data_IF_139897672850
#
_entry.id   IF_139897672850
#
_cell.length_a   1.000
_cell.length_b   1.000
_cell.length_c   1.000
_cell.angle_alpha   90.00
_cell.angle_beta   90.00
_cell.angle_gamma   90.00
#
_symmetry.space_group_name_H-M   'P 1'
#
loop_
_entity.id
_entity.type
_entity.pdbx_description
1 polymer ?
#
# COMPACT_ATOMS: atom_id res chain seq x y z
N UNK A 1 -37.06 -3.30 40.55
CA UNK A 1 -36.20 -4.35 40.60
C UNK A 1 -35.76 -6.09 39.63
N UNK A 2 -37.09 -6.46 39.09
CA UNK A 2 -37.09 -7.87 38.09
C UNK A 2 -36.72 -7.56 36.91
N UNK A 3 -37.49 -5.96 36.52
CA UNK A 3 -37.54 -5.66 35.07
C UNK A 3 -35.80 -5.13 34.59
N UNK A 4 -34.88 -4.67 35.65
CA UNK A 4 -33.66 -3.78 35.74
C UNK A 4 -32.94 -5.06 35.46
N UNK A 5 -32.75 -6.51 36.65
CA UNK A 5 -32.23 -7.45 36.15
C UNK A 5 -32.03 -7.90 34.67
N UNK A 6 -33.55 -8.02 33.94
CA UNK A 6 -33.81 -8.44 32.49
C UNK A 6 -32.96 -7.65 31.80
N UNK A 7 -33.27 -5.75 31.64
CA UNK A 7 -32.12 -5.07 30.98
C UNK A 7 -30.88 -5.32 31.28
N UNK A 8 -30.13 -5.71 32.28
CA UNK A 8 -28.79 -6.24 32.10
C UNK A 8 -28.27 -7.01 31.68
N UNK A 9 -29.16 -8.33 31.76
CA UNK A 9 -29.26 -9.88 30.91
C UNK A 9 -28.93 -9.46 29.38
N UNK A 10 -29.81 -8.57 29.49
CA UNK A 10 -29.79 -8.42 27.67
C UNK A 10 -28.75 -7.32 27.00
N UNK A 11 -28.34 -6.36 27.99
CA UNK A 11 -27.25 -5.31 27.38
C UNK A 11 -25.73 -6.58 27.77
N UNK A 12 -25.91 -7.75 28.48
CA UNK A 12 -24.77 -8.13 28.63
C UNK A 12 -24.82 -9.48 27.72
N UNK A 13 -26.15 -9.82 27.15
CA UNK A 13 -25.82 -10.43 25.67
C UNK A 13 -25.70 -9.95 24.34
N UNK A 14 -26.27 -9.08 24.14
CA UNK A 14 -25.74 -8.37 23.29
C UNK A 14 -24.24 -7.71 22.89
N UNK A 15 -23.48 -7.23 24.18
CA UNK A 15 -22.22 -7.17 24.19
C UNK A 15 -21.80 -8.51 23.94
N UNK A 16 -21.93 -9.62 24.24
CA UNK A 16 -21.34 -10.98 24.02
C UNK A 16 -21.48 -11.17 22.42
N UNK A 17 -22.76 -11.01 21.96
CA UNK A 17 -22.89 -11.07 20.39
C UNK A 17 -22.11 -10.71 19.33
N UNK A 18 -22.37 -9.04 20.00
CA UNK A 18 -21.32 -8.04 19.09
C UNK A 18 -19.77 -8.23 19.51
N UNK A 19 -19.31 -8.88 20.54
CA UNK A 19 -17.66 -9.49 20.47
C UNK A 19 -17.63 -10.28 19.44
N UNK A 20 -18.31 -11.50 19.69
CA UNK A 20 -17.85 -12.73 19.48
C UNK A 20 -18.61 -12.18 17.39
N UNK A 21 -19.21 -11.77 16.97
CA UNK A 21 -18.98 -11.01 15.47
C UNK A 21 -17.80 -10.74 15.15
N UNK A 22 -17.42 -9.40 16.01
CA UNK A 22 -16.33 -8.74 15.57
C UNK A 22 -15.13 -9.83 15.54
N UNK A 23 -14.61 -10.79 16.26
CA UNK A 23 -13.68 -11.61 16.33
C UNK A 23 -13.61 -12.31 15.60
N UNK A 24 -15.14 -13.21 14.97
CA UNK A 24 -14.96 -13.93 13.60
C UNK A 24 -14.92 -13.62 11.77
N UNK A 25 -15.49 -11.88 12.20
CA UNK A 25 -14.99 -10.70 11.16
C UNK A 25 -13.35 -10.50 11.22
N UNK A 26 -12.33 -9.99 12.22
CA UNK A 26 -11.39 -10.10 12.19
C UNK A 26 -10.25 -11.23 11.83
N UNK A 27 -11.21 -12.75 12.14
CA UNK A 27 -10.29 -13.87 12.07
C UNK A 27 -10.51 -13.83 10.31
N UNK A 28 -11.65 -13.95 9.80
CA UNK A 28 -11.74 -13.90 8.27
C UNK A 28 -11.17 -13.02 7.81
N UNK A 29 -10.56 -11.80 7.97
CA UNK A 29 -10.18 -10.72 7.36
C UNK A 29 -8.65 -11.00 7.77
N UNK A 30 -8.20 -11.72 8.72
CA UNK A 30 -6.58 -12.04 8.76
C UNK A 30 -6.15 -13.25 7.22
N UNK A 31 -7.14 -14.20 7.40
CA UNK A 31 -7.06 -15.26 6.58
C UNK A 31 -6.83 -14.56 5.00
N UNK A 32 -7.83 -13.90 4.54
CA UNK A 32 -7.88 -13.34 3.34
C UNK A 32 -6.57 -12.34 2.87
N UNK A 33 -6.23 -11.65 4.13
CA UNK A 33 -5.37 -10.62 3.91
C UNK A 33 -4.05 -10.80 2.95
N UNK A 34 -3.44 -12.14 2.87
CA UNK A 34 -2.64 -12.69 2.19
C UNK A 34 -2.40 -12.55 0.85
N UNK A 35 -3.85 -13.18 0.58
CA UNK A 35 -4.68 -13.26 -0.70
C UNK A 35 -4.51 -11.64 -1.43
N UNK A 36 -5.53 -11.10 -0.75
CA UNK A 36 -5.62 -9.89 -1.34
C UNK A 36 -4.35 -8.96 -1.58
N UNK A 37 -2.98 -8.78 -0.56
CA UNK A 37 -1.68 -8.49 -0.86
C UNK A 37 -1.82 -8.57 -1.67
N UNK A 38 -1.27 -10.33 -2.26
CA UNK A 38 -0.44 -10.63 -3.39
C UNK A 38 -1.47 -10.21 -4.86
N UNK A 39 -2.27 -10.00 -4.73
CA UNK A 39 -3.62 -9.77 -5.80
C UNK A 39 -3.42 -8.15 -6.23
N UNK A 40 -2.92 -7.59 -5.01
CA UNK A 40 -3.18 -6.41 -4.87
C UNK A 40 -1.34 -5.90 -5.57
N UNK A 41 -0.96 -6.60 -5.21
CA UNK A 41 0.29 -6.07 -5.72
C UNK A 41 0.53 -6.89 -7.35
N UNK A 42 0.26 -7.63 -8.02
CA UNK A 42 0.03 -8.33 -9.01
C UNK A 42 -0.70 -6.78 -9.71
N UNK A 43 -2.18 -6.35 -9.43
CA UNK A 43 -2.85 -5.17 -10.00
C UNK A 43 -1.67 -4.26 -10.35
N UNK A 44 -1.05 -3.46 -8.86
CA UNK A 44 -0.40 -2.67 -9.19
C UNK A 44 0.60 -2.86 -10.01
N UNK A 45 1.45 -4.11 -10.39
CA UNK A 45 2.46 -4.30 -11.28
C UNK A 45 1.61 -4.18 -12.86
N UNK A 46 0.49 -4.53 -13.08
CA UNK A 46 0.36 -4.83 -14.14
C UNK A 46 -0.24 -3.07 -14.53
N UNK A 47 -0.79 -1.96 -13.55
CA UNK A 47 -0.98 -1.01 -13.55
C UNK A 47 0.29 0.26 -13.79
N UNK A 48 1.16 -0.78 -13.01
CA UNK A 48 2.80 -0.14 -13.35
C UNK A 48 3.53 -0.10 -14.43
N UNK A 49 2.95 -0.97 -15.77
CA UNK A 49 3.24 -1.28 -16.82
C UNK A 49 2.44 -0.57 -18.18
N UNK A 50 1.34 -0.37 -17.30
CA UNK A 50 0.16 0.66 -18.55
C UNK A 50 0.68 1.87 -17.68
N UNK A 51 1.31 2.62 -16.99
CA UNK A 51 1.55 3.94 -16.74
C UNK A 51 2.92 4.44 -17.58
N UNK A 52 3.64 2.91 -17.28
CA UNK A 52 5.18 3.31 -18.47
C UNK A 52 5.18 3.16 -19.31
N UNK A 53 4.25 2.17 -19.99
CA UNK A 53 3.45 3.07 -21.97
C UNK A 53 3.19 4.04 -21.80
N UNK A 54 2.41 4.30 -20.93
CA UNK A 54 2.03 6.27 -21.29
C UNK A 54 2.87 6.66 -20.91
N UNK A 55 4.49 6.74 -20.15
CA UNK A 55 5.40 7.67 -20.04
C UNK A 55 6.23 7.47 -21.26
N UNK A 56 6.22 6.55 -21.93
CA UNK A 56 6.75 6.80 -23.55
C UNK A 56 6.23 6.73 -24.45
N UNK A 57 4.92 6.94 -24.27
CA UNK A 57 4.16 8.05 -25.44
C UNK A 57 4.45 9.00 -25.65
N UNK A 58 4.22 9.69 -23.99
CA UNK A 58 4.51 11.05 -23.60
C UNK A 58 6.13 11.52 -24.20
N UNK A 59 7.32 10.85 -23.83
CA UNK A 59 8.63 10.91 -24.36
C UNK A 59 8.48 11.33 -26.27
N UNK A 60 7.67 10.08 -26.79
CA UNK A 60 7.88 10.34 -28.22
C UNK A 60 6.88 11.62 -28.76
N UNK A 61 5.89 11.44 -28.11
CA UNK A 61 5.05 12.79 -28.44
C UNK A 61 5.74 14.25 -27.97
N UNK A 62 6.61 14.71 -26.94
CA UNK A 62 7.05 15.79 -26.81
C UNK A 62 8.47 16.03 -27.10
N UNK A 63 9.06 15.33 -27.82
CA UNK A 63 10.39 15.13 -28.57
C UNK A 63 11.09 15.54 -28.05
N UNK A 64 11.57 14.86 -26.31
CA UNK A 64 12.44 14.91 -25.47
C UNK A 64 13.63 14.68 -26.00
N UNK A 65 14.46 15.55 -26.24
CA UNK A 65 15.90 15.45 -27.19
C UNK A 65 17.02 15.31 -25.74
N UNK A 66 17.09 15.61 -24.51
CA UNK A 66 17.74 15.67 -23.90
C UNK A 66 18.04 14.25 -23.12
N UNK A 67 18.85 13.82 -23.36
CA UNK A 67 18.70 12.14 -22.76
C UNK A 67 19.18 12.14 -20.97
N UNK A 68 19.86 13.35 -20.43
CA UNK A 68 19.65 13.25 -19.20
C UNK A 68 18.08 13.48 -18.34
N UNK A 69 17.13 14.02 -19.47
CA UNK A 69 15.70 14.12 -18.78
C UNK A 69 14.69 13.09 -18.74
N UNK A 70 15.22 12.24 -19.95
CA UNK A 70 15.03 10.99 -20.18
C UNK A 70 15.20 9.76 -18.98
N UNK A 71 16.34 9.63 -18.40
CA UNK A 71 16.87 9.04 -17.54
C UNK A 71 16.10 9.74 -16.38
N UNK A 72 15.95 10.64 -16.24
CA UNK A 72 15.65 11.07 -14.83
C UNK A 72 13.82 10.55 -14.77
N UNK A 73 13.36 10.75 -15.84
CA UNK A 73 11.36 10.57 -15.62
C UNK A 73 11.98 8.65 -15.75
N UNK A 74 12.52 7.95 -16.69
CA UNK A 74 12.54 6.68 -16.20
C UNK A 74 12.74 6.32 -14.50
N UNK A 75 13.98 7.01 -13.87
CA UNK A 75 14.07 6.99 -12.52
C UNK A 75 12.99 7.31 -11.10
N UNK A 76 12.43 8.09 -11.95
CA UNK A 76 11.23 8.76 -11.07
C UNK A 76 9.83 7.64 -11.47
N UNK A 77 9.77 6.97 -12.31
CA UNK A 77 8.66 6.15 -12.81
C UNK A 77 9.29 5.01 -11.86
N UNK A 78 10.03 4.47 -11.96
CA UNK A 78 10.45 3.56 -11.17
C UNK A 78 10.02 3.75 -9.68
N UNK A 79 10.48 4.82 -8.83
CA UNK A 79 10.63 5.73 -8.05
C UNK A 79 9.02 5.94 -7.40
N UNK A 80 8.30 6.13 -8.18
CA UNK A 80 6.42 5.99 -8.42
C UNK A 80 6.18 4.90 -8.37
N UNK A 81 6.33 3.71 -8.91
CA UNK A 81 6.09 2.26 -8.99
C UNK A 81 6.01 1.38 -7.23
N UNK A 82 7.75 1.52 -7.02
CA UNK A 82 8.08 1.38 -5.69
C UNK A 82 7.16 1.84 -4.65
N UNK A 83 7.18 3.32 -4.14
CA UNK A 83 5.74 3.84 -3.63
C UNK A 83 4.88 3.63 -3.54
N UNK A 84 3.97 3.47 -5.31
CA UNK A 84 2.83 2.80 -5.08
C UNK A 84 2.72 0.93 -4.10
N UNK A 85 3.85 0.41 -4.61
CA UNK A 85 3.41 -0.84 -4.22
C UNK A 85 3.57 -1.20 -2.61
N UNK A 86 4.60 -0.08 -1.98
CA UNK A 86 4.31 0.39 -0.75
C UNK A 86 3.06 0.67 -0.16
N UNK A 87 2.43 1.69 -0.61
CA UNK A 87 1.38 1.76 -0.04
C UNK A 87 0.32 0.25 -0.10
N UNK A 88 0.27 -0.29 -1.36
CA UNK A 88 -0.85 -1.88 -1.19
C UNK A 88 -0.22 -2.57 -0.08
N UNK A 89 1.15 -2.63 0.30
CA UNK A 89 1.25 -3.27 2.01
C UNK A 89 0.78 -2.61 3.36
N UNK A 90 1.02 -1.19 3.28
CA UNK A 90 0.35 -0.53 4.07
C UNK A 90 -1.32 -0.89 4.33
N UNK A 91 -1.79 -0.95 2.88
CA UNK A 91 -3.14 -1.19 3.23
C UNK A 91 -3.40 -2.54 4.11
N UNK A 92 -2.54 -3.36 3.97
CA UNK A 92 -2.19 -4.54 5.18
C UNK A 92 -2.48 -4.20 6.56
N UNK A 93 -1.21 -3.15 6.61
CA UNK A 93 -1.15 -3.10 8.26
C UNK A 93 -2.58 -2.18 8.62
N UNK A 94 -2.82 -1.56 7.79
CA UNK A 94 -4.57 -0.69 8.14
C UNK A 94 -5.04 -1.67 8.14
N UNK A 95 -5.60 -3.08 7.73
CA UNK A 95 -6.32 -3.77 7.92
C UNK A 95 -6.39 -4.75 9.19
N UNK A 96 -4.72 -5.11 9.74
CA UNK A 96 -4.38 -5.64 11.27
C UNK A 96 -4.80 -4.67 11.94
N UNK A 97 -4.90 -3.12 11.88
CA UNK A 97 -5.12 -2.12 12.78
C UNK A 97 -3.49 -1.71 13.61
N UNK A 98 -2.50 -1.92 12.65
CA UNK A 98 -1.26 -1.79 13.03
C UNK A 98 -0.67 -0.78 12.21
N UNK A 99 -1.52 0.78 12.70
CA UNK A 99 -0.93 1.69 12.57
C UNK A 99 0.76 2.28 12.56
N UNK A 100 1.31 1.57 13.96
CA UNK A 100 2.60 1.93 14.12
C UNK A 100 3.68 1.90 12.93
N UNK A 101 3.59 0.42 12.37
CA UNK A 101 4.22 -0.01 11.57
C UNK A 101 4.65 0.97 10.33
N UNK A 102 3.41 1.59 9.98
CA UNK A 102 3.57 2.67 8.76
C UNK A 102 3.98 4.15 9.43
N UNK A 103 3.65 4.12 10.58
CA UNK A 103 4.40 5.72 10.90
C UNK A 103 6.31 5.20 10.93
N UNK A 104 6.36 4.21 11.96
CA UNK A 104 7.91 3.63 11.84
C UNK A 104 8.59 4.02 10.40
N UNK A 105 7.67 3.39 9.24
CA UNK A 105 8.58 2.97 7.91
C UNK A 105 8.23 4.76 7.06
N UNK A 106 7.18 5.49 7.30
CA UNK A 106 7.34 6.84 6.75
C UNK A 106 8.58 7.35 7.16
N UNK A 107 8.96 7.63 8.77
CA UNK A 107 9.72 8.17 9.21
C UNK A 107 11.08 7.48 8.66
N UNK A 108 11.18 6.31 8.90
CA UNK A 108 12.74 5.78 8.05
C UNK A 108 12.92 6.13 7.00
N UNK A 109 11.71 6.39 5.80
CA UNK A 109 11.38 6.45 4.70
C UNK A 109 11.89 8.03 4.55
N UNK A 110 11.62 9.40 4.74
CA UNK A 110 11.81 10.33 5.38
C UNK A 110 13.24 10.75 5.62
N UNK A 111 14.13 10.50 6.46
CA UNK A 111 14.88 10.03 7.28
C UNK A 111 16.14 9.90 5.83
N UNK A 112 15.82 8.53 4.93
CA UNK A 112 16.47 7.55 4.28
C UNK A 112 16.67 8.90 3.06
N UNK A 113 15.21 9.60 3.15
CA UNK A 113 15.33 10.57 1.72
C UNK A 113 16.45 11.93 2.06
N UNK A 114 16.34 12.38 3.39
CA UNK A 114 17.12 13.50 3.65
C UNK A 114 18.83 13.30 3.22
N UNK A 115 18.98 12.05 4.10
CA UNK A 115 19.93 11.09 4.11
C UNK A 115 21.18 10.91 2.29
N UNK A 116 20.24 10.54 1.37
CA UNK A 116 20.29 10.49 0.21
C UNK A 116 20.54 11.84 -0.53
N UNK A 117 19.70 12.74 -0.52
CA UNK A 117 19.39 14.05 -0.88
C UNK A 117 20.42 14.51 -0.48
N UNK A 118 21.34 14.43 0.66
CA UNK A 118 22.90 14.97 1.15
C UNK A 118 23.88 14.80 0.45
N UNK A 119 23.83 13.25 0.46
CA UNK A 119 24.74 12.78 -0.71
C UNK A 119 25.11 12.87 -2.04
N UNK A 120 23.50 13.17 -2.41
CA UNK A 120 23.46 13.13 -4.67
C UNK A 120 24.66 14.77 -4.19
N UNK A 121 23.80 15.85 -3.54
CA UNK A 121 24.42 17.09 -3.22
C UNK A 121 25.75 17.05 -3.21
N UNK A 122 26.06 16.43 -2.16
CA UNK A 122 27.79 16.15 -1.91
C UNK A 122 28.67 15.72 -2.79
N UNK A 123 28.20 15.26 -3.59
CA UNK A 123 29.02 14.14 -4.44
C UNK A 123 28.78 15.17 -6.42
N UNK A 124 27.83 15.87 -6.16
CA UNK A 124 27.51 16.89 -7.36
C UNK A 124 26.92 15.79 -8.60
N UNK A 125 26.08 14.85 -7.95
CA UNK A 125 25.14 14.10 -8.91
C UNK A 125 24.47 14.77 -10.07
N UNK A 126 24.22 15.84 -9.51
CA UNK A 126 22.95 16.94 -10.63
C UNK A 126 21.63 16.07 -10.49
N UNK A 127 20.69 16.76 -11.24
CA UNK A 127 19.26 16.26 -11.35
C UNK A 127 19.23 14.87 -11.40
N UNK A 128 19.93 13.84 -12.06
CA UNK A 128 19.84 12.40 -11.90
C UNK A 128 19.92 11.67 -10.20
N UNK A 129 21.10 12.50 -9.89
CA UNK A 129 21.42 12.02 -8.46
C UNK A 129 19.95 12.57 -7.39
N UNK A 130 19.43 13.33 -7.80
CA UNK A 130 18.49 13.73 -6.84
C UNK A 130 17.15 12.82 -6.80
N UNK A 131 16.45 12.77 -8.17
CA UNK A 131 15.93 11.14 -8.94
C UNK A 131 16.21 9.76 -8.12
N UNK A 132 17.40 9.36 -8.09
CA UNK A 132 18.26 8.58 -7.96
C UNK A 132 17.99 8.00 -6.21
N UNK A 133 18.10 9.43 -5.49
CA UNK A 133 17.91 9.44 -4.21
C UNK A 133 16.47 9.29 -4.00
N UNK A 134 15.47 9.89 -4.58
CA UNK A 134 14.23 9.22 -4.46
C UNK A 134 13.73 8.01 -4.41
N UNK A 135 14.16 7.33 -5.70
CA UNK A 135 13.97 5.91 -6.43
C UNK A 135 14.47 5.24 -5.03
N UNK A 136 15.95 5.39 -4.89
CA UNK A 136 16.42 4.27 -3.60
C UNK A 136 15.87 4.30 -2.26
N UNK A 137 15.51 5.23 -1.81
CA UNK A 137 14.58 5.63 -0.48
C UNK A 137 13.38 4.92 -0.29
N UNK A 138 12.42 5.28 -1.68
CA UNK A 138 11.01 4.87 -1.84
C UNK A 138 10.93 2.97 -2.25
N UNK A 139 12.35 2.25 -2.62
CA UNK A 139 13.26 0.97 -2.64
C UNK A 139 13.13 0.75 -1.45
N UNK A 140 13.86 0.86 -0.74
CA UNK A 140 14.70 0.93 0.79
C UNK A 140 12.88 0.91 1.64
N UNK A 141 12.42 1.92 1.69
CA UNK A 141 10.93 1.69 2.45
C UNK A 141 10.27 0.63 2.16
N UNK A 142 10.05 0.68 0.71
CA UNK A 142 9.20 -0.66 -0.23
C UNK A 142 9.62 -2.35 0.97
N UNK A 143 11.28 -2.59 0.24
CA UNK A 143 11.70 -3.76 1.31
C UNK A 143 11.42 -3.91 2.49
N UNK A 144 12.00 -2.89 2.96
CA UNK A 144 11.57 -3.06 4.65
C UNK A 144 10.61 -3.08 5.15
N UNK A 145 9.34 -2.30 4.62
CA UNK A 145 7.78 -2.72 4.60
C UNK A 145 7.02 -4.07 4.41
N UNK A 146 7.61 -5.02 3.35
CA UNK A 146 7.04 -6.02 2.85
C UNK A 146 8.09 -6.92 3.35
N UNK A 147 9.38 -6.72 3.89
CA UNK A 147 9.63 -7.71 5.07
C UNK A 147 9.34 -7.82 6.48
N UNK A 148 8.65 -6.61 6.69
CA UNK A 148 7.94 -6.42 8.03
C UNK A 148 6.76 -6.98 7.52
N UNK A 149 6.27 -7.10 6.74
CA UNK A 149 4.51 -7.37 6.43
C UNK A 149 5.03 -8.61 6.09
N UNK A 150 5.85 -9.96 6.03
CA UNK A 150 6.29 -11.26 5.54
C UNK A 150 6.26 -11.85 6.51
N UNK A 151 7.11 -11.41 7.75
CA UNK A 151 7.50 -11.91 9.05
C UNK A 151 6.48 -11.71 10.03
N UNK A 152 5.89 -10.39 10.28
CA UNK A 152 4.60 -10.52 10.88
C UNK A 152 3.40 -10.48 11.03
N UNK A 153 3.07 -10.55 9.76
CA UNK A 153 1.52 -10.59 9.37
C UNK A 153 0.75 -11.44 8.22
N UNK A 154 1.53 -11.29 7.17
CA UNK A 154 0.92 -11.84 5.95
C UNK A 154 2.28 -12.61 5.00
N UNK A 155 2.28 -13.74 4.93
CA UNK A 155 3.44 -14.41 4.14
C UNK A 155 2.46 -13.62 2.35
N UNK A 156 2.91 -13.41 1.43
CA UNK A 156 2.84 -13.02 0.70
C UNK A 156 2.39 -14.29 -0.13
N UNK A 157 1.02 -14.95 -0.67
CA UNK A 157 0.90 -16.05 -1.36
C UNK A 157 1.24 -15.59 -2.93
N UNK A 158 2.37 -15.97 -3.53
CA UNK A 158 2.58 -15.80 -5.44
C UNK A 158 1.53 -16.42 -6.01
N UNK A 159 0.53 -16.81 -5.98
CA UNK A 159 -0.14 -17.97 -6.37
C UNK A 159 -1.54 -16.62 -6.77
N UNK A 160 -1.12 -16.66 -8.49
CA UNK A 160 -2.10 -15.99 -9.27
C UNK A 160 -3.41 -16.42 -9.24
N UNK A 161 -4.05 -15.82 -8.88
CA UNK A 161 -5.72 -16.21 -9.02
C UNK A 161 -6.30 -15.41 -9.83
N UNK A 162 -6.61 -15.28 -11.46
CA UNK A 162 -7.47 -14.07 -12.23
C UNK A 162 -8.43 -13.80 -12.00
N UNK A 163 -9.26 -14.84 -11.10
CA UNK A 163 -10.53 -14.67 -10.91
C UNK A 163 -11.13 -13.80 -9.56
N UNK A 164 -9.72 -13.71 -9.09
CA UNK A 164 -9.74 -12.93 -8.17
C UNK A 164 -9.55 -11.40 -8.48
N UNK A 165 -8.85 -11.29 -9.26
CA UNK A 165 -7.87 -9.69 -10.09
C UNK A 165 -9.27 -9.11 -10.33
N UNK A 166 -9.89 -10.14 -11.49
CA UNK A 166 -10.96 -9.91 -12.15
C UNK A 166 -12.09 -9.07 -10.91
N UNK A 167 -12.23 -9.50 -10.10
CA UNK A 167 -13.61 -9.10 -8.76
C UNK A 167 -13.00 -8.04 -8.15
N UNK A 168 -11.54 -7.92 -8.23
CA UNK A 168 -11.02 -6.95 -7.21
C UNK A 168 -12.35 -5.39 -7.36
N UNK A 169 -11.71 -5.19 -8.40
CA UNK A 169 -12.29 -3.82 -9.08
C UNK A 169 -13.87 -3.02 -8.64
N UNK A 170 -14.71 -4.14 -8.60
CA UNK A 170 -16.33 -3.95 -8.32
C UNK A 170 -16.06 -4.31 -6.73
N UNK A 171 -15.59 -4.94 -5.79
CA UNK A 171 -15.09 -4.88 -4.46
C UNK A 171 -14.59 -3.45 -4.09
N UNK A 172 -13.70 -3.27 -4.38
CA UNK A 172 -13.29 -1.65 -4.30
C UNK A 172 -14.21 -0.66 -4.43
N UNK A 173 -14.78 -0.66 -6.08
CA UNK A 173 -15.74 0.45 -5.93
C UNK A 173 -16.88 0.46 -4.88
N UNK A 174 -17.27 -0.84 -5.14
CA UNK A 174 -18.37 -1.36 -3.53
C UNK A 174 -18.14 -0.11 -2.38
N UNK A 175 -16.63 -0.84 -1.63
CA UNK A 175 -16.49 -0.27 -0.92
C UNK A 175 -15.68 1.19 -0.51
N UNK A 176 -15.80 1.59 -1.94
CA UNK A 176 -15.18 3.52 -2.00
C UNK A 176 -17.07 4.19 -1.89
N UNK A 177 -18.21 3.47 -2.46
CA UNK A 177 -19.56 3.92 -2.25
C UNK A 177 -20.24 4.04 -0.89
N UNK A 178 -19.31 2.92 -0.16
CA UNK A 178 -20.23 2.49 0.80
C UNK A 178 -19.41 3.73 2.04
N UNK A 179 -18.29 3.57 1.74
CA UNK A 179 -17.30 4.69 2.72
C UNK A 179 -18.11 5.96 2.55
N UNK A 180 -18.13 6.60 1.20
CA UNK A 180 -18.30 7.99 1.00
C UNK A 180 -19.97 8.42 1.59
N UNK A 181 -20.95 6.68 1.51
CA UNK A 181 -22.67 6.81 1.89
C UNK A 181 -22.55 7.23 3.71
N UNK A 182 -21.19 6.41 4.18
CA UNK A 182 -21.35 6.42 5.75
C UNK A 182 -20.58 7.59 6.37
N UNK A 183 -20.35 9.04 5.44
CA UNK A 183 -19.96 10.04 6.07
C UNK A 183 -21.14 11.05 5.45
N UNK A 184 -21.69 10.98 4.86
CA UNK A 184 -23.04 11.71 4.82
C UNK A 184 -24.26 10.95 5.33
#
# INVERSE_FOLDING_TARGET
MEREKRRQRVASSASRVSKNTLINFAAKVSELSPLFLSSGLHLNWLMSIAVSLIAVIVIFYFNLTSKNAVICLYIALLGQILKSMKNTIDSVFIAYEKMIYIFITTIINKVLYVAFLVLAIYYDTGIIGLFSSIAIANGAAFIFTLTVSSIKFAKPQWNINFRQIKNLPEQCACLAFSGAAARY
#
